data_IF_984949247154
#
_entry.id   IF_984949247154
#
_cell.length_a   1.000
_cell.length_b   1.000
_cell.length_c   1.000
_cell.angle_alpha   90.00
_cell.angle_beta   90.00
_cell.angle_gamma   90.00
#
_symmetry.space_group_name_H-M   'P 1'
#
loop_
_entity.id
_entity.type
_entity.pdbx_description
1 polymer ?
#
# COMPACT_ATOMS: atom_id res chain seq x y z
N UNK A 1 43.16 40.88 0.14
CA UNK A 1 42.94 39.99 0.71
C UNK A 1 41.24 39.59 1.45
N UNK A 2 40.39 39.15 1.11
CA UNK A 2 40.65 37.67 0.02
C UNK A 2 39.89 37.70 -1.30
N UNK A 3 39.91 36.92 -2.29
CA UNK A 3 39.84 36.52 -3.28
C UNK A 3 38.26 35.29 -3.31
N UNK A 4 37.39 35.30 -4.22
CA UNK A 4 36.59 34.30 -5.00
C UNK A 4 35.08 35.14 -5.20
N UNK A 5 34.46 35.83 -5.96
CA UNK A 5 33.81 35.24 -7.53
C UNK A 5 34.12 33.70 -6.94
N UNK A 6 32.85 33.69 -7.44
CA UNK A 6 31.81 32.99 -9.11
C UNK A 6 30.22 33.28 -9.15
N UNK A 7 29.81 33.74 -10.31
CA UNK A 7 28.90 34.08 -10.55
C UNK A 7 28.27 32.67 -11.29
N UNK A 8 27.39 31.75 -10.67
CA UNK A 8 26.45 31.22 -11.80
C UNK A 8 25.41 31.31 -12.31
N UNK A 9 24.58 31.54 -13.14
CA UNK A 9 23.58 32.20 -13.66
C UNK A 9 22.59 31.33 -14.52
N UNK A 10 21.25 31.46 -13.84
CA UNK A 10 20.17 31.00 -15.10
C UNK A 10 20.04 29.93 -15.10
N UNK A 11 18.32 29.10 -15.56
CA UNK A 11 17.77 28.54 -16.63
C UNK A 11 17.97 27.33 -16.77
N UNK A 12 16.85 26.07 -16.97
CA UNK A 12 15.74 26.25 -16.90
C UNK A 12 14.76 25.39 -17.27
N UNK A 13 13.07 25.52 -17.28
CA UNK A 13 12.43 24.66 -17.90
C UNK A 13 11.62 23.25 -17.02
N UNK A 14 10.44 23.05 -17.19
CA UNK A 14 9.61 21.75 -16.99
C UNK A 14 9.29 20.56 -16.11
N UNK A 15 7.79 21.01 -16.31
CA UNK A 15 6.53 20.65 -16.13
C UNK A 15 7.32 18.85 -15.67
N UNK A 16 6.11 18.14 -14.46
CA UNK A 16 5.79 16.90 -14.35
C UNK A 16 5.78 15.83 -13.47
N UNK A 17 5.49 15.59 -13.09
CA UNK A 17 5.51 14.32 -12.37
C UNK A 17 5.91 13.88 -10.84
N UNK A 18 6.19 14.56 -9.97
CA UNK A 18 6.11 13.51 -8.81
C UNK A 18 5.40 14.14 -7.47
N UNK A 19 3.95 13.47 -7.04
CA UNK A 19 2.86 14.17 -6.63
C UNK A 19 2.52 12.86 -6.06
N UNK A 20 2.97 11.74 -5.65
CA UNK A 20 2.48 10.43 -5.06
C UNK A 20 3.16 10.04 -4.01
N UNK A 21 4.59 10.16 -4.08
CA UNK A 21 5.71 9.80 -3.64
C UNK A 21 5.75 9.67 -1.74
N UNK A 22 5.02 10.63 -0.76
CA UNK A 22 4.86 11.01 0.22
C UNK A 22 4.45 10.52 1.36
N UNK A 23 3.25 9.88 0.64
CA UNK A 23 2.81 8.81 1.69
C UNK A 23 3.16 7.66 2.14
N UNK A 24 3.86 6.80 1.08
CA UNK A 24 4.80 5.70 1.45
C UNK A 24 6.01 5.60 2.59
N UNK A 25 6.70 6.68 2.57
CA UNK A 25 7.87 7.51 3.49
C UNK A 25 7.61 7.34 4.80
N UNK A 26 6.63 7.38 5.16
CA UNK A 26 6.57 7.73 6.89
C UNK A 26 6.44 6.15 7.68
N UNK A 27 6.36 5.37 6.95
CA UNK A 27 6.02 3.98 7.43
C UNK A 27 7.48 3.07 7.24
N UNK A 28 8.73 3.42 6.61
CA UNK A 28 9.91 2.70 6.43
C UNK A 28 10.83 3.06 7.50
N UNK A 29 10.96 3.75 8.88
CA UNK A 29 11.81 4.29 9.35
C UNK A 29 11.61 3.06 10.57
N UNK A 30 11.62 1.70 10.55
CA UNK A 30 11.26 0.67 11.55
C UNK A 30 12.17 -0.63 10.40
N UNK A 31 13.73 -0.98 10.48
CA UNK A 31 13.89 -2.21 9.82
C UNK A 31 14.00 -2.72 8.74
N UNK A 32 14.53 -1.84 7.88
CA UNK A 32 14.19 -2.64 6.20
C UNK A 32 14.51 -3.86 6.29
N UNK A 33 13.78 -4.59 6.06
CA UNK A 33 13.83 -5.72 5.33
C UNK A 33 13.15 -4.89 3.62
N UNK A 34 14.19 -5.09 2.85
CA UNK A 34 13.74 -4.48 1.75
C UNK A 34 13.24 -5.42 0.87
N UNK A 35 11.48 -5.42 1.16
CA UNK A 35 10.77 -6.21 0.67
C UNK A 35 9.89 -5.19 -0.50
N UNK A 36 9.98 -5.97 -1.59
CA UNK A 36 9.88 -5.38 -3.16
C UNK A 36 7.93 -5.51 -2.85
N UNK A 37 7.84 -4.40 -3.43
CA UNK A 37 5.82 -4.06 -3.68
C UNK A 37 5.44 -5.48 -3.80
N UNK A 38 5.99 -6.34 -4.53
CA UNK A 38 4.74 -7.51 -4.57
C UNK A 38 4.88 -8.59 -3.19
N UNK A 39 6.47 -8.62 -2.73
CA UNK A 39 6.51 -9.28 -1.94
C UNK A 39 5.25 -8.76 -0.70
N UNK A 40 5.51 -7.15 -0.54
CA UNK A 40 4.23 -6.76 0.01
C UNK A 40 3.24 -6.64 0.20
N UNK A 41 2.80 -6.76 -1.16
CA UNK A 41 1.04 -7.19 -1.38
C UNK A 41 0.99 -8.99 -1.18
N UNK A 42 2.03 -9.64 -1.55
CA UNK A 42 1.72 -11.06 -1.00
C UNK A 42 1.23 -10.92 0.40
N UNK A 43 2.16 -10.60 1.05
CA UNK A 43 1.85 -10.58 2.58
C UNK A 43 0.79 -9.94 3.07
N UNK A 44 -0.08 -8.88 2.55
CA UNK A 44 -0.64 -8.30 2.82
C UNK A 44 -1.92 -9.65 2.71
N UNK A 45 -1.71 -10.19 1.42
CA UNK A 45 -2.89 -11.04 0.66
C UNK A 45 -3.31 -12.05 1.80
N UNK A 46 -2.03 -12.36 2.34
CA UNK A 46 -1.98 -13.67 3.18
C UNK A 46 -2.36 -13.30 4.90
N UNK A 47 -2.20 -11.76 5.34
CA UNK A 47 -3.19 -11.13 6.21
C UNK A 47 -4.06 -11.54 6.08
N UNK A 48 -4.79 -10.88 4.78
CA UNK A 48 -6.24 -10.70 4.91
C UNK A 48 -6.92 -11.95 4.74
N UNK A 49 -5.99 -12.81 4.38
CA UNK A 49 -7.10 -14.60 4.04
C UNK A 49 -6.50 -14.72 5.52
N UNK A 50 -5.92 -14.76 6.60
CA UNK A 50 -6.08 -15.39 7.70
C UNK A 50 -7.49 -14.34 8.48
N UNK A 51 -7.59 -13.42 8.48
CA UNK A 51 -8.52 -12.23 8.81
C UNK A 51 -9.37 -12.49 8.68
N UNK A 52 -9.66 -12.65 7.27
CA UNK A 52 -11.35 -13.47 6.73
C UNK A 52 -11.50 -14.58 7.23
N UNK A 53 -10.76 -15.73 7.73
CA UNK A 53 -11.21 -17.17 8.33
C UNK A 53 -11.18 -16.73 9.63
N UNK A 54 -10.84 -15.93 10.51
CA UNK A 54 -10.80 -15.82 11.82
C UNK A 54 -12.61 -14.88 12.10
N UNK A 55 -12.35 -13.98 10.83
CA UNK A 55 -13.99 -13.13 11.08
C UNK A 55 -14.92 -14.24 10.56
N UNK A 56 -14.81 -14.94 9.75
CA UNK A 56 -16.07 -16.03 9.69
C UNK A 56 -16.59 -17.13 10.99
N UNK A 57 -15.26 -17.36 11.47
CA UNK A 57 -14.83 -18.22 12.41
C UNK A 57 -16.18 -17.67 13.63
N UNK A 58 -15.72 -16.24 13.90
CA UNK A 58 -16.53 -15.50 14.85
C UNK A 58 -17.92 -15.18 14.33
N UNK A 59 -18.14 -15.01 13.07
CA UNK A 59 -19.55 -15.08 12.58
C UNK A 59 -20.57 -15.48 13.08
N UNK A 60 -19.90 -16.75 12.98
CA UNK A 60 -21.29 -17.97 13.25
C UNK A 60 -21.91 -18.09 14.99
N UNK A 61 -21.35 -17.10 15.29
CA UNK A 61 -21.26 -17.06 16.91
C UNK A 61 -21.37 -15.60 17.46
N UNK A 62 -21.45 -15.07 16.34
CA UNK A 62 -22.24 -13.50 16.48
C UNK A 62 -23.65 -13.45 16.96
N UNK A 63 -23.52 -12.38 17.68
CA UNK A 63 -25.14 -12.03 18.65
C UNK A 63 -25.77 -11.53 17.38
N UNK A 64 -27.15 -11.23 17.03
CA UNK A 64 -27.73 -11.43 16.40
C UNK A 64 -28.14 -9.65 15.89
N UNK A 65 -27.83 -8.36 17.29
CA UNK A 65 -27.41 -7.43 17.36
C UNK A 65 -26.39 -6.76 16.46
N UNK A 66 -25.54 -7.20 16.28
CA UNK A 66 -24.35 -6.89 15.99
C UNK A 66 -24.29 -7.75 14.40
N UNK A 67 -24.89 -8.72 13.73
CA UNK A 67 -24.94 -9.28 12.51
C UNK A 67 -24.43 -8.13 11.39
N UNK A 68 -25.33 -7.47 11.45
CA UNK A 68 -25.22 -6.08 10.13
C UNK A 68 -23.48 -5.85 9.77
N UNK A 69 -22.91 -5.09 11.14
CA UNK A 69 -21.63 -4.90 11.59
C UNK A 69 -21.08 -5.80 11.20
N UNK A 70 -20.97 -7.06 11.37
CA UNK A 70 -20.28 -8.73 10.85
C UNK A 70 -20.55 -8.70 9.76
N UNK A 71 -21.07 -8.43 9.31
CA UNK A 71 -21.21 -8.62 7.28
C UNK A 71 -20.74 -7.83 6.50
N UNK A 72 -20.60 -6.46 7.70
CA UNK A 72 -20.10 -5.07 6.83
C UNK A 72 -18.37 -5.62 7.16
N UNK A 73 -17.71 -5.51 8.26
CA UNK A 73 -16.33 -6.00 8.29
C UNK A 73 -15.88 -7.06 7.47
N UNK A 74 -16.92 -8.38 7.67
CA UNK A 74 -16.31 -9.44 6.12
C UNK A 74 -16.67 -8.54 4.65
N UNK A 75 -17.20 -8.12 4.41
CA UNK A 75 -17.45 -7.64 3.28
C UNK A 75 -16.10 -6.49 3.03
N UNK A 76 -16.30 -5.45 3.67
CA UNK A 76 -14.85 -4.56 3.99
C UNK A 76 -13.78 -5.21 3.79
N UNK A 77 -13.25 -6.25 4.45
CA UNK A 77 -11.88 -7.51 4.22
C UNK A 77 -12.04 -7.94 2.22
N UNK A 78 -13.08 -8.51 2.05
CA UNK A 78 -13.20 -9.34 0.97
C UNK A 78 -12.69 -8.07 0.05
N UNK A 79 -13.33 -6.91 -0.24
CA UNK A 79 -13.03 -6.01 -0.58
C UNK A 79 -11.56 -5.69 -1.19
N UNK A 80 -11.20 -5.25 0.12
CA UNK A 80 -9.51 -4.93 0.33
C UNK A 80 -8.63 -5.97 -0.43
N UNK A 81 -9.00 -7.32 -0.25
CA UNK A 81 -8.57 -8.74 -0.73
C UNK A 81 -8.17 -8.18 -2.37
N UNK A 82 -9.69 -8.06 -2.79
CA UNK A 82 -10.23 -8.30 -4.12
C UNK A 82 -9.27 -7.12 -4.83
N UNK A 83 -9.26 -5.75 -3.99
CA UNK A 83 -8.03 -4.73 -4.79
C UNK A 83 -6.70 -5.02 -4.43
N UNK A 84 -6.45 -5.83 -3.38
CA UNK A 84 -4.99 -6.15 -3.33
C UNK A 84 -4.52 -7.04 -4.50
N UNK A 85 -5.64 -8.27 -5.02
CA UNK A 85 -5.10 -8.79 -6.50
C UNK A 85 -5.10 -8.24 -7.66
N UNK A 86 -5.85 -7.37 -7.44
CA UNK A 86 -5.98 -6.56 -8.74
C UNK A 86 -4.57 -5.64 -8.70
N UNK A 87 -4.37 -5.14 -7.69
CA UNK A 87 -2.70 -4.57 -7.77
C UNK A 87 -1.24 -5.33 -8.00
N UNK A 88 -1.57 -6.57 -8.04
CA UNK A 88 -0.50 -7.51 -7.54
C UNK A 88 -0.58 -8.05 -9.38
N UNK A 89 -1.54 -8.28 -9.84
CA UNK A 89 -2.15 -8.37 -11.09
C UNK A 89 -1.51 -7.19 -11.84
N UNK A 90 -1.40 -5.39 -12.04
CA UNK A 90 -1.65 -4.35 -12.92
C UNK A 90 0.45 -4.47 -12.47
N UNK A 91 1.13 -4.88 -10.81
CA UNK A 91 2.55 -4.79 -10.89
C UNK A 91 3.04 -5.95 -11.54
N UNK A 92 2.27 -7.44 -11.62
CA UNK A 92 3.10 -8.08 -12.69
C UNK A 92 2.85 -7.75 -14.19
N UNK A 93 1.96 -7.28 -14.20
CA UNK A 93 1.85 -6.79 -15.85
C UNK A 93 2.83 -5.53 -16.41
N UNK A 94 3.16 -4.56 -15.85
CA UNK A 94 4.41 -3.72 -15.57
C UNK A 94 5.59 -4.25 -15.65
N UNK A 95 5.83 -5.78 -15.18
CA UNK A 95 7.10 -6.10 -15.14
C UNK A 95 7.55 -6.89 -15.95
N UNK A 96 6.57 -7.40 -17.09
CA UNK A 96 6.78 -8.05 -18.24
C UNK A 96 7.18 -7.25 -19.21
N UNK A 97 7.25 -6.26 -19.23
CA UNK A 97 7.63 -4.96 -20.68
C UNK A 97 8.88 -4.53 -20.02
#
# INVERSE_FOLDING_TARGET
MSKLIMIQEQKTTKKNNVKLKSFFQRFTKKKLIDETPSQLLHNELRSLQRLLELKETNFIYAETEYIDVAIMELEAIRTKYSITVRQLKELNATNVI
#
